data_IF_844376719317
#
_entry.id   IF_844376719317
#
_cell.length_a   1.000
_cell.length_b   1.000
_cell.length_c   1.000
_cell.angle_alpha   90.00
_cell.angle_beta   90.00
_cell.angle_gamma   90.00
#
_symmetry.space_group_name_H-M   'P 1'
#
loop_
_entity.id
_entity.type
_entity.pdbx_description
1 polymer ?
#
# COMPACT_ATOMS: atom_id res chain seq x y z
N UNK A 1 12.59 -10.30 -15.76
CA UNK A 1 11.93 -9.88 -17.14
C UNK A 1 12.08 -8.81 -17.82
N UNK A 2 11.18 -9.04 -19.25
CA UNK A 2 11.21 -8.20 -19.97
C UNK A 2 10.70 -6.47 -19.79
N UNK A 3 10.89 -5.40 -19.41
CA UNK A 3 10.58 -4.07 -19.85
C UNK A 3 9.97 -3.79 -18.07
N UNK A 4 10.59 -4.47 -17.06
CA UNK A 4 9.98 -4.22 -15.97
C UNK A 4 11.35 -3.54 -15.59
N UNK A 5 10.90 -2.73 -14.38
CA UNK A 5 12.24 -1.71 -13.57
C UNK A 5 11.76 -2.21 -12.21
N UNK A 6 12.47 -1.89 -11.38
CA UNK A 6 13.23 -1.99 -9.72
C UNK A 6 14.20 -0.64 -9.52
N UNK A 7 13.52 -0.06 -8.75
CA UNK A 7 14.33 1.40 -7.81
C UNK A 7 14.96 1.02 -7.36
N UNK A 8 16.15 1.73 -6.36
CA UNK A 8 17.06 1.59 -5.66
C UNK A 8 16.60 1.14 -4.40
N UNK A 9 17.45 0.73 -3.53
CA UNK A 9 17.50 0.03 -2.08
C UNK A 9 16.56 -0.76 -1.73
N UNK A 10 15.57 -1.57 -2.81
CA UNK A 10 14.28 -2.64 -2.98
C UNK A 10 15.29 -3.87 -1.65
N UNK A 11 14.48 -4.12 -0.88
CA UNK A 11 14.38 -5.80 -0.62
C UNK A 11 13.17 -6.60 -1.63
N UNK A 12 14.04 -7.78 -1.88
CA UNK A 12 13.17 -8.70 -2.06
C UNK A 12 13.64 -10.14 -1.41
N UNK A 13 12.11 -11.01 -0.70
CA UNK A 13 12.09 -11.95 -0.53
C UNK A 13 12.39 -13.11 -1.36
N UNK A 14 12.24 -14.11 -0.54
CA UNK A 14 12.87 -15.54 -1.76
C UNK A 14 11.37 -15.87 -1.87
N UNK A 15 11.36 -16.20 -3.61
CA UNK A 15 10.53 -16.97 -4.07
C UNK A 15 9.25 -15.15 -4.97
N UNK A 16 10.38 -14.24 -4.85
CA UNK A 16 9.25 -12.95 -5.32
C UNK A 16 9.25 -12.85 -7.09
N UNK A 17 8.19 -12.96 -7.56
CA UNK A 17 7.68 -13.05 -8.77
C UNK A 17 7.38 -11.06 -9.52
N UNK A 18 8.68 -11.13 -10.74
CA UNK A 18 8.01 -9.69 -11.17
C UNK A 18 7.68 -9.56 -12.33
N UNK A 19 7.08 -9.69 -13.24
CA UNK A 19 5.93 -10.02 -14.51
C UNK A 19 6.86 -8.69 -15.56
N UNK A 20 6.63 -8.97 -16.77
CA UNK A 20 6.91 -8.32 -17.74
C UNK A 20 6.12 -6.79 -16.92
N UNK A 21 6.91 -5.29 -17.55
CA UNK A 21 6.01 -3.86 -17.60
C UNK A 21 5.71 -3.40 -16.04
N UNK A 22 5.97 -4.07 -15.15
CA UNK A 22 5.47 -3.83 -13.86
C UNK A 22 6.65 -2.97 -13.76
N UNK A 23 6.41 -2.00 -12.53
CA UNK A 23 7.35 -0.73 -12.05
C UNK A 23 7.38 -0.91 -10.56
N UNK A 24 8.57 -0.65 -10.39
CA UNK A 24 8.78 -0.45 -8.84
C UNK A 24 9.31 0.79 -7.96
N UNK A 25 8.90 1.32 -7.34
CA UNK A 25 9.82 2.34 -6.77
C UNK A 25 11.52 1.97 -6.01
N UNK A 26 11.35 3.30 -5.35
CA UNK A 26 12.99 2.79 -4.78
C UNK A 26 12.24 2.72 -2.90
N UNK A 27 13.23 2.26 -2.23
CA UNK A 27 12.72 1.38 -0.95
C UNK A 27 11.63 0.49 -0.77
N UNK A 28 11.75 0.05 -1.57
CA UNK A 28 10.28 -0.91 -1.66
C UNK A 28 10.94 -2.32 -0.68
N UNK A 29 10.07 -2.81 -0.13
CA UNK A 29 10.43 -4.35 0.75
C UNK A 29 9.17 -5.09 -0.26
N UNK A 30 10.08 -5.97 -0.83
CA UNK A 30 8.84 -7.20 -1.26
C UNK A 30 9.20 -8.43 -0.30
N UNK A 31 8.38 -8.85 0.30
CA UNK A 31 8.57 -10.16 1.59
C UNK A 31 8.28 -11.57 0.77
N UNK A 32 8.38 -12.43 1.14
CA UNK A 32 8.86 -13.80 0.31
C UNK A 32 7.29 -14.13 -0.59
N UNK A 33 7.24 -14.54 -1.02
CA UNK A 33 6.48 -15.64 -1.96
C UNK A 33 5.31 -14.64 -2.98
N UNK A 34 5.65 -13.21 -2.69
CA UNK A 34 4.71 -12.50 -3.56
C UNK A 34 5.17 -12.22 -5.21
N UNK A 35 3.94 -12.04 -5.96
CA UNK A 35 4.13 -12.13 -7.27
C UNK A 35 3.65 -10.10 -7.62
N UNK A 36 3.86 -10.38 -8.65
CA UNK A 36 3.54 -8.68 -9.29
C UNK A 36 3.31 -8.98 -10.64
N UNK A 37 2.31 -8.78 -11.35
CA UNK A 37 1.48 -9.21 -12.24
C UNK A 37 1.82 -8.36 -13.17
N UNK A 38 2.20 -8.39 -14.46
CA UNK A 38 1.60 -6.64 -15.22
C UNK A 38 0.48 -6.46 -15.26
N UNK A 39 0.74 -4.91 -15.07
CA UNK A 39 0.06 -3.93 -14.52
C UNK A 39 0.19 -3.56 -13.31
N UNK A 40 0.44 -4.04 -12.41
CA UNK A 40 0.99 -3.35 -11.14
C UNK A 40 1.99 -2.51 -11.17
N UNK A 41 1.68 -1.51 -10.35
CA UNK A 41 2.88 -0.37 -10.15
C UNK A 41 2.66 -0.23 -9.18
N UNK A 42 4.08 -0.33 -8.41
CA UNK A 42 4.40 0.38 -7.07
C UNK A 42 4.73 1.28 -6.32
N UNK A 43 4.76 2.44 -5.86
CA UNK A 43 5.99 3.39 -5.60
C UNK A 43 6.85 3.28 -4.91
N UNK A 44 7.50 4.64 -3.92
CA UNK A 44 8.59 4.20 -3.15
C UNK A 44 8.09 3.69 -1.77
N UNK A 45 8.98 3.74 -0.76
CA UNK A 45 8.60 3.14 0.55
C UNK A 45 7.72 2.25 1.06
N UNK A 46 6.79 1.72 -0.03
CA UNK A 46 5.87 0.51 0.03
C UNK A 46 6.58 -0.66 0.56
N UNK A 47 5.86 -1.25 1.83
CA UNK A 47 6.21 -2.74 1.96
C UNK A 47 4.89 -4.03 1.41
N UNK A 48 5.27 -4.70 0.88
CA UNK A 48 4.36 -5.84 0.78
C UNK A 48 4.67 -7.17 1.13
N UNK A 49 3.78 -7.62 1.96
CA UNK A 49 3.53 -8.71 3.43
C UNK A 49 3.93 -10.18 2.87
N UNK A 50 4.53 -10.86 3.55
CA UNK A 50 4.39 -12.09 2.62
C UNK A 50 3.37 -12.59 2.05
N UNK A 51 3.38 -13.22 1.16
CA UNK A 51 2.36 -14.39 0.49
C UNK A 51 1.24 -13.17 -0.24
N UNK A 52 1.34 -11.60 0.33
CA UNK A 52 -0.10 -10.89 -0.55
C UNK A 52 0.05 -10.86 -1.89
N UNK A 53 -1.26 -11.38 -2.23
CA UNK A 53 -1.84 -11.47 -3.64
C UNK A 53 -2.01 -10.24 -4.57
N UNK A 54 -1.76 -10.83 -6.04
CA UNK A 54 -1.98 -9.52 -6.46
C UNK A 54 -2.71 -10.24 -8.03
N UNK A 55 -3.68 -9.66 -8.19
CA UNK A 55 -4.14 -9.99 -9.45
C UNK A 55 -4.30 -9.56 -10.49
N UNK A 56 -4.14 -9.10 -11.81
CA UNK A 56 -4.29 -8.88 -13.00
C UNK A 56 -5.11 -8.64 -13.98
N UNK A 57 -5.92 -9.50 -14.02
CA UNK A 57 -7.99 -9.86 -14.67
C UNK A 57 -8.75 -10.38 -13.78
N UNK A 58 -10.03 -9.52 -13.75
CA UNK A 58 -11.35 -9.94 -12.85
C UNK A 58 -11.96 -11.49 -13.47
N UNK A 59 -11.89 -11.73 -14.07
CA UNK A 59 -12.60 -12.48 -14.61
C UNK A 59 -11.94 -13.82 -15.84
N UNK A 60 -11.12 -14.34 -15.36
CA UNK A 60 -9.80 -15.47 -15.96
C UNK A 60 -10.74 -16.51 -16.38
N UNK A 61 -10.28 -16.97 -17.49
CA UNK A 61 -11.10 -18.40 -18.05
C UNK A 61 -9.69 -19.30 -19.54
N UNK A 62 -9.17 -20.16 -18.61
CA UNK A 62 -8.32 -20.46 -19.15
C UNK A 62 -8.44 -20.92 -20.96
N UNK A 63 -9.95 -20.96 -21.39
CA UNK A 63 -9.84 -21.29 -22.45
C UNK A 63 -10.05 -20.04 -23.44
N UNK A 64 -10.02 -19.27 -22.69
CA UNK A 64 -10.28 -17.17 -23.73
C UNK A 64 -8.94 -16.61 -23.33
N UNK A 65 -8.04 -16.40 -24.38
CA UNK A 65 -7.18 -15.38 -24.41
C UNK A 65 -7.77 -13.93 -23.89
N UNK A 66 -7.44 -13.82 -22.51
CA UNK A 66 -7.61 -11.91 -22.13
C UNK A 66 -6.67 -11.38 -21.68
N UNK A 67 -5.20 -11.07 -22.42
CA UNK A 67 -4.81 -10.65 -21.74
C UNK A 67 -4.17 -8.89 -22.30
N UNK A 68 -5.42 -8.68 -22.90
CA UNK A 68 -5.81 -6.95 -23.41
C UNK A 68 -6.36 -6.49 -22.26
N UNK A 69 -7.46 -7.54 -21.38
CA UNK A 69 -8.18 -7.08 -20.69
C UNK A 69 -7.37 -6.78 -19.36
N UNK A 70 -5.86 -7.18 -19.07
CA UNK A 70 -5.08 -6.84 -17.71
C UNK A 70 -5.32 -5.09 -16.98
N UNK A 71 -5.98 -5.40 -15.96
CA UNK A 71 -6.22 -3.99 -15.28
C UNK A 71 -4.98 -3.61 -14.25
N UNK A 72 -4.65 -2.00 -13.92
CA UNK A 72 -3.44 -1.38 -13.75
C UNK A 72 -3.85 -1.73 -12.12
N UNK A 73 -3.36 -2.03 -11.03
CA UNK A 73 -2.88 -1.75 -9.53
C UNK A 73 -1.83 -1.46 -9.33
N UNK A 74 -2.05 0.05 -8.80
CA UNK A 74 -1.68 0.94 -8.04
C UNK A 74 -1.06 0.60 -6.64
N UNK A 75 -0.25 0.73 -6.43
CA UNK A 75 0.59 1.17 -4.66
C UNK A 75 0.90 2.17 -4.25
N UNK A 76 0.68 3.48 -3.59
CA UNK A 76 1.23 4.36 -3.25
C UNK A 76 1.87 4.30 -2.81
N UNK A 77 2.71 5.75 -2.38
CA UNK A 77 4.04 5.98 -1.70
C UNK A 77 3.84 5.42 -0.29
N UNK A 78 4.44 4.64 0.81
CA UNK A 78 4.39 4.66 1.80
C UNK A 78 3.29 3.26 2.42
N UNK A 79 2.42 3.50 1.44
CA UNK A 79 1.56 2.12 1.80
C UNK A 79 2.24 0.27 2.12
N UNK A 80 1.30 0.08 3.02
CA UNK A 80 1.50 -1.16 3.38
C UNK A 80 0.74 -2.11 3.60
N UNK A 81 1.07 -3.35 2.86
CA UNK A 81 0.05 -4.48 2.22
C UNK A 81 0.44 -5.66 3.48
N UNK A 82 -0.49 -6.14 4.16
CA UNK A 82 -0.47 -7.04 4.96
C UNK A 82 -0.43 -8.45 4.56
N UNK A 83 0.61 -9.54 5.34
CA UNK A 83 0.40 -10.44 4.76
C UNK A 83 -0.62 -11.39 4.52
N UNK A 84 -0.68 -12.01 3.58
CA UNK A 84 -1.74 -12.87 2.74
C UNK A 84 -2.88 -12.32 2.46
N UNK A 85 -2.95 -10.54 2.26
CA UNK A 85 -3.93 -9.85 1.88
C UNK A 85 -3.95 -9.85 0.57
N UNK A 86 -5.48 -9.83 -0.13
CA UNK A 86 -5.63 -10.27 -1.79
C UNK A 86 -5.90 -8.72 -2.28
N UNK A 87 -5.36 -8.50 -3.19
CA UNK A 87 -5.64 -7.00 -4.51
C UNK A 87 -6.25 -7.14 -5.26
N UNK A 88 -7.22 -6.98 -5.46
CA UNK A 88 -8.10 -6.85 -7.08
C UNK A 88 -7.56 -6.17 -7.76
N UNK A 89 -7.29 -6.47 -8.65
CA UNK A 89 -6.94 -5.27 -10.14
C UNK A 89 -7.96 -4.52 -10.28
N UNK A 90 -7.26 -3.30 -10.85
CA UNK A 90 -8.17 -1.69 -10.81
C UNK A 90 -7.85 -1.31 -9.97
N UNK A 91 -7.69 -1.35 -8.41
CA UNK A 91 -7.49 -0.61 -7.27
C UNK A 91 -6.72 -0.27 -6.99
N UNK A 92 -6.52 1.65 -6.69
CA UNK A 92 -5.28 1.90 -6.04
C UNK A 92 -5.12 1.98 -4.46
N UNK A 93 -4.23 1.45 -4.12
CA UNK A 93 -4.17 1.42 -2.55
C UNK A 93 -3.32 3.07 -2.58
N UNK A 94 -3.94 4.12 -1.53
CA UNK A 94 -3.60 5.35 -1.29
C UNK A 94 -2.07 5.45 -0.66
N UNK A 95 -1.96 6.47 -0.32
CA UNK A 95 -0.44 7.14 0.19
C UNK A 95 -0.53 6.59 2.08
N UNK A 96 0.77 6.07 2.19
CA UNK A 96 0.64 5.78 3.72
C UNK A 96 -0.60 4.81 4.28
N UNK A 97 -1.75 4.40 3.24
CA UNK A 97 -2.43 3.67 3.67
C UNK A 97 -2.24 1.90 4.02
N UNK A 98 -2.75 1.42 5.01
CA UNK A 98 -2.78 0.17 5.64
C UNK A 98 -3.72 -0.86 5.14
N UNK A 99 -3.38 -2.03 4.48
CA UNK A 99 -3.72 -3.16 4.45
C UNK A 99 -3.21 -4.36 5.26
N UNK A 100 -4.66 -4.40 6.06
CA UNK A 100 -4.73 -5.85 7.48
C UNK A 100 -4.26 -7.02 6.59
N UNK A 101 -3.48 -7.80 7.43
CA UNK A 101 -3.19 -9.00 7.31
C UNK A 101 -4.58 -9.95 6.57
N UNK A 102 -4.46 -10.27 5.52
CA UNK A 102 -5.88 -11.73 5.35
C UNK A 102 -6.66 -10.40 4.45
N UNK A 103 -6.75 -9.19 4.63
CA UNK A 103 -8.13 -8.79 4.09
C UNK A 103 -8.25 -8.78 2.25
N UNK A 104 -9.72 -8.30 2.05
CA UNK A 104 -9.67 -8.50 0.83
C UNK A 104 -10.10 -7.10 0.02
N UNK A 105 -9.30 -6.85 -0.60
CA UNK A 105 -9.15 -5.28 -1.49
C UNK A 105 -10.28 -5.30 -2.90
N UNK A 106 -11.44 -5.03 -2.58
CA UNK A 106 -11.93 -4.64 -4.02
C UNK A 106 -12.61 -3.75 -4.62
N UNK A 107 -11.89 -2.85 -4.03
CA UNK A 107 -11.74 -0.84 -4.46
C UNK A 107 -11.08 -0.13 -4.13
N UNK A 108 -10.89 0.98 -4.07
CA UNK A 108 -9.80 1.59 -3.87
C UNK A 108 -9.90 2.16 -2.31
N UNK A 109 -8.44 2.46 -1.89
CA UNK A 109 -8.04 2.15 -0.34
C UNK A 109 -7.88 3.93 -0.37
N UNK A 110 -8.44 4.73 0.18
CA UNK A 110 -7.58 6.19 0.49
C UNK A 110 -6.55 6.59 0.96
N UNK A 111 -5.68 7.25 0.88
CA UNK A 111 -4.45 7.72 1.86
C UNK A 111 -4.74 7.54 2.83
N UNK A 112 -3.97 7.34 3.97
CA UNK A 112 -3.60 6.92 5.81
C UNK A 112 -4.84 5.71 6.33
N UNK A 113 -5.98 5.52 5.19
CA UNK A 113 -6.43 4.00 5.65
C UNK A 113 -5.91 2.85 6.23
N UNK A 114 -6.78 2.63 7.56
CA UNK A 114 -6.71 1.65 7.89
C UNK A 114 -7.74 0.59 7.53
N UNK A 115 -8.11 -0.48 6.45
CA UNK A 115 -8.53 -1.70 5.92
C UNK A 115 -8.55 -2.67 6.09
N UNK A 116 -9.38 -3.79 6.98
CA UNK A 116 -9.33 -5.05 6.91
C UNK A 116 -10.61 -5.56 6.66
N UNK A 117 -10.82 -6.86 6.42
CA UNK A 117 -11.58 -7.81 6.17
C UNK A 117 -12.02 -8.23 5.05
N UNK A 118 -13.18 -8.94 4.56
CA UNK A 118 -13.16 -9.82 3.36
C UNK A 118 -14.66 -9.58 3.33
N UNK A 119 -15.09 -8.71 1.82
CA UNK A 119 -14.44 -7.93 1.25
C UNK A 119 -13.87 -6.59 2.76
N UNK A 120 -12.57 -6.22 2.51
CA UNK A 120 -11.62 -4.96 3.07
C UNK A 120 -12.84 -3.61 3.64
N UNK A 121 -13.02 -3.24 4.41
CA UNK A 121 -13.57 -2.00 4.82
C UNK A 121 -13.21 -0.93 5.50
N UNK A 122 -13.12 -0.12 5.42
CA UNK A 122 -11.95 0.96 5.96
C UNK A 122 -12.34 0.99 7.84
N UNK A 123 -11.54 0.96 8.74
CA UNK A 123 -11.44 0.55 9.75
C UNK A 123 -10.92 1.72 11.03
N UNK A 124 -10.68 2.70 10.24
CA UNK A 124 -9.59 3.68 11.02
C UNK A 124 -8.73 4.41 10.00
N UNK A 125 -7.42 4.92 10.47
CA UNK A 125 -6.71 5.52 10.13
C UNK A 125 -5.21 5.25 10.61
N UNK A 126 -3.90 5.36 9.69
CA UNK A 126 -2.78 5.34 10.47
C UNK A 126 -1.98 6.31 10.17
N UNK A 127 -1.06 6.30 11.19
CA UNK A 127 -0.13 7.78 10.94
C UNK A 127 1.27 6.99 9.92
N UNK A 128 2.07 8.25 9.58
CA UNK A 128 3.55 7.81 8.20
C UNK A 128 3.90 6.85 9.09
N UNK A 129 3.96 6.75 10.72
CA UNK A 129 4.53 5.73 11.31
C UNK A 129 4.25 4.51 11.62
N UNK A 130 2.93 4.18 10.88
CA UNK A 130 2.17 2.48 10.69
C UNK A 130 1.77 2.13 11.99
N UNK A 131 1.39 3.39 12.89
CA UNK A 131 0.64 3.36 14.03
C UNK A 131 -1.21 3.72 13.55
N UNK A 132 -1.80 2.85 14.40
CA UNK A 132 -3.36 3.68 14.48
C UNK A 132 -3.72 4.61 14.84
N UNK A 133 -4.13 5.67 14.00
CA UNK A 133 -4.83 6.89 15.03
C UNK A 133 -5.74 6.87 16.23
N UNK A 134 -5.61 7.34 16.85
CA UNK A 134 -6.94 7.75 17.68
C UNK A 134 -8.46 8.06 17.15
N UNK A 135 -9.22 8.46 18.17
CA UNK A 135 -10.45 9.89 17.99
C UNK A 135 -9.71 11.10 17.67
N UNK A 136 -10.63 11.66 16.80
CA UNK A 136 -10.02 13.23 16.62
C UNK A 136 -10.47 14.10 18.27
N UNK A 137 -9.62 14.81 18.80
CA UNK A 137 -10.04 15.75 19.66
C UNK A 137 -10.93 16.79 19.23
N UNK A 138 -11.22 17.66 20.34
CA UNK A 138 -12.31 19.17 19.97
C UNK A 138 -11.82 19.79 18.96
N UNK A 139 -11.34 19.93 18.07
CA UNK A 139 -10.43 20.48 17.40
C UNK A 139 -10.45 19.99 15.73
N UNK A 140 -10.55 18.43 15.80
CA UNK A 140 -10.70 17.27 14.91
C UNK A 140 -9.29 16.71 14.43
N UNK A 141 -8.29 17.15 15.43
CA UNK A 141 -7.21 16.96 14.99
C UNK A 141 -6.64 15.40 16.35
N UNK A 142 -6.34 14.15 15.44
CA UNK A 142 -5.73 12.85 15.39
C UNK A 142 -4.28 12.88 16.09
N UNK A 143 -3.44 12.30 17.09
CA UNK A 143 -2.16 12.57 16.91
C UNK A 143 -1.52 10.83 17.31
N UNK A 144 -0.44 10.45 16.31
CA UNK A 144 0.16 9.64 16.51
C UNK A 144 0.53 9.41 17.75
N UNK A 145 0.49 8.19 18.22
CA UNK A 145 0.87 7.81 19.58
C UNK A 145 2.64 7.36 19.88
N UNK A 146 3.15 7.02 18.73
CA UNK A 146 4.31 6.90 19.00
C UNK A 146 4.91 8.11 18.50
N UNK A 147 5.10 9.17 17.74
CA UNK A 147 5.63 10.10 16.82
C UNK A 147 4.87 11.64 17.70
N UNK A 148 4.05 11.46 17.74
CA UNK A 148 3.20 12.64 18.27
C UNK A 148 2.40 13.45 16.96
N UNK A 149 3.13 13.22 15.65
CA UNK A 149 2.44 13.96 14.61
C UNK A 149 0.97 14.13 14.42
N UNK A 150 0.22 14.93 14.06
CA UNK A 150 -0.62 15.29 13.84
C UNK A 150 -1.19 15.00 12.43
N UNK A 151 -2.69 14.78 12.38
CA UNK A 151 -3.33 14.41 11.40
C UNK A 151 -4.69 15.05 11.57
N UNK A 152 -5.17 15.54 10.39
CA UNK A 152 -6.89 16.12 9.96
C UNK A 152 -7.47 15.83 8.90
N UNK A 153 -8.77 15.35 9.33
CA UNK A 153 -9.49 15.53 8.00
C UNK A 153 -9.59 16.64 7.24
N UNK A 154 -9.38 16.85 5.92
CA UNK A 154 -10.06 18.18 5.17
C UNK A 154 -11.35 18.37 4.83
N UNK A 155 -12.15 19.15 4.13
CA UNK A 155 -12.93 19.38 3.82
C UNK A 155 -14.22 18.33 3.39
N UNK A 156 -12.85 17.43 1.99
CA UNK A 156 -13.62 16.22 1.54
C UNK A 156 -13.37 15.20 2.51
N UNK A 157 -12.97 15.09 3.42
CA UNK A 157 -12.76 13.67 4.70
C UNK A 157 -11.93 13.28 4.53
N UNK A 158 -10.32 13.99 3.58
CA UNK A 158 -8.54 12.78 3.26
C UNK A 158 -8.44 13.60 4.31
N UNK A 159 -7.89 12.39 4.98
CA UNK A 159 -6.59 12.50 6.02
C UNK A 159 -5.77 12.78 5.30
N UNK A 160 -5.04 14.24 5.81
CA UNK A 160 -3.41 14.95 5.67
C UNK A 160 -2.48 14.92 6.91
N UNK A 161 -1.25 15.22 6.80
CA UNK A 161 -0.83 15.09 8.18
C UNK A 161 -0.17 16.65 8.13
N UNK A 162 -0.28 17.23 9.93
CA UNK A 162 -0.14 18.67 9.46
C UNK A 162 1.24 18.95 9.83
N UNK A 163 2.41 18.08 10.38
CA UNK A 163 3.42 18.20 10.65
C UNK A 163 4.58 17.88 9.07
N UNK A 164 4.36 17.53 8.99
CA UNK A 164 5.28 16.95 7.66
C UNK A 164 4.42 17.01 6.40
N UNK A 165 5.04 17.75 5.26
CA UNK A 165 4.53 17.42 4.26
C UNK A 165 4.77 15.95 3.84
N UNK A 166 3.85 15.81 2.85
CA UNK A 166 3.78 13.96 2.50
C UNK A 166 4.99 13.54 1.73
N UNK A 167 5.64 14.43 0.35
CA UNK A 167 6.64 14.25 0.02
C UNK A 167 8.30 14.44 0.54
N UNK A 168 8.31 14.43 1.51
CA UNK A 168 9.27 14.95 2.81
C UNK A 168 9.54 13.74 3.25
N UNK A 169 10.46 12.51 3.39
CA UNK A 169 10.97 11.11 4.05
C UNK A 169 11.32 11.84 5.49
N UNK A 170 9.77 10.83 6.32
CA UNK A 170 10.57 11.48 7.96
C UNK A 170 12.06 11.32 8.28
N UNK A 171 12.03 12.21 9.33
CA UNK A 171 13.68 11.50 9.89
C UNK A 171 13.88 10.29 10.40
N UNK A 172 15.33 10.28 9.43
CA UNK A 172 15.16 8.85 10.36
C UNK A 172 15.66 8.91 12.16
N UNK A 173 14.85 8.12 12.53
CA UNK A 173 14.89 7.63 14.06
C UNK A 173 16.46 6.90 13.98
N UNK A 174 17.21 7.67 15.15
CA UNK A 174 18.68 6.98 15.71
C UNK A 174 18.05 5.72 16.05
N UNK A 175 18.57 4.71 15.43
CA UNK A 175 18.28 3.24 15.97
C UNK A 175 18.66 3.24 17.01
N UNK A 176 17.82 3.12 18.10
CA UNK A 176 17.46 2.32 19.62
C UNK A 176 18.03 1.19 19.14
N UNK A 177 19.28 0.84 19.63
CA UNK A 177 20.00 -0.44 19.66
C UNK A 177 19.49 -1.42 20.19
#
# INVERSE_FOLDING_TARGET
MPHSKIGKRCILGQNVHIASQVVVGDNVKIQNNVSLYTGACVEDDVFLGPSCVFTNIVNPRSEIVRRHMYEKTRVLRGASVGANATIVCGCTIGRFAFVAAGAVVTRDVPDYALVMGVPARQAGWMSRHGYRLGGADANGIMTCPYSGLRYRQDDAGRLICLDVEENVPLPKTSDAA
#
